data_IF_091918974154
#
_entry.id   IF_091918974154
#
_cell.length_a   1.000
_cell.length_b   1.000
_cell.length_c   1.000
_cell.angle_alpha   90.00
_cell.angle_beta   90.00
_cell.angle_gamma   90.00
#
_symmetry.space_group_name_H-M   'P 1'
#
loop_
_entity.id
_entity.type
_entity.pdbx_description
1 polymer ?
#
# COMPACT_ATOMS: atom_id res chain seq x y z
N UNK A 1 -20.34 -6.94 28.44
CA UNK A 1 -20.31 -5.65 27.47
C UNK A 1 -18.84 -5.25 27.86
N UNK A 2 -18.26 -4.01 26.83
CA UNK A 2 -16.74 -4.20 27.13
C UNK A 2 -16.95 -2.78 27.75
N UNK A 3 -16.02 -2.16 28.75
CA UNK A 3 -15.72 -0.20 29.04
C UNK A 3 -15.80 0.02 27.65
N UNK A 4 -16.09 1.43 27.59
CA UNK A 4 -15.74 2.16 26.59
C UNK A 4 -15.00 3.18 27.14
N UNK A 5 -14.02 3.81 26.34
CA UNK A 5 -13.06 4.79 26.87
C UNK A 5 -13.18 6.07 26.17
N UNK A 6 -14.22 7.00 27.43
CA UNK A 6 -14.59 7.95 27.16
C UNK A 6 -13.33 9.26 27.49
N UNK A 7 -13.48 10.34 27.01
CA UNK A 7 -12.90 11.71 27.21
C UNK A 7 -12.93 11.97 29.05
N UNK A 8 -12.13 12.12 29.35
CA UNK A 8 -12.00 13.17 30.98
C UNK A 8 -12.41 14.61 30.59
N UNK A 9 -12.69 15.46 31.57
CA UNK A 9 -12.35 16.85 31.77
C UNK A 9 -11.63 17.91 31.11
N UNK A 10 -10.12 16.97 31.05
CA UNK A 10 -9.09 17.73 29.88
C UNK A 10 -9.38 17.43 28.47
N UNK A 11 -10.42 16.97 28.06
CA UNK A 11 -10.42 16.46 26.34
C UNK A 11 -9.89 15.26 26.24
N UNK A 12 -8.87 15.04 26.87
CA UNK A 12 -7.88 13.74 26.93
C UNK A 12 -8.78 12.01 26.99
N UNK A 13 -7.67 10.98 26.28
CA UNK A 13 -8.33 9.86 26.79
C UNK A 13 -6.87 9.62 27.66
N UNK A 14 -7.26 8.91 28.94
CA UNK A 14 -6.30 8.58 30.02
C UNK A 14 -6.42 7.00 29.97
N UNK A 15 -5.57 6.23 29.59
CA UNK A 15 -5.48 4.79 29.33
C UNK A 15 -3.71 4.40 29.47
N UNK A 16 -3.53 3.24 30.18
CA UNK A 16 -2.70 3.09 31.06
C UNK A 16 -1.64 3.80 31.36
N UNK A 17 -2.15 4.91 31.90
CA UNK A 17 -1.04 5.88 32.70
C UNK A 17 -0.90 6.92 31.45
N UNK A 18 -0.73 6.66 30.17
CA UNK A 18 -0.70 7.59 29.09
C UNK A 18 -2.30 8.75 28.75
N UNK A 19 -1.42 9.56 28.17
CA UNK A 19 -2.74 10.16 27.25
C UNK A 19 -2.57 10.65 26.36
N UNK A 20 -3.61 10.38 25.45
CA UNK A 20 -3.87 10.47 24.18
C UNK A 20 -4.83 11.39 23.74
N UNK A 21 -5.04 12.25 22.44
CA UNK A 21 -5.68 13.32 22.23
C UNK A 21 -6.86 12.62 21.25
N UNK A 22 -6.76 11.50 20.77
CA UNK A 22 -7.75 10.50 20.32
C UNK A 22 -7.56 9.43 20.45
N UNK A 23 -8.69 8.33 20.64
CA UNK A 23 -9.03 6.99 20.93
C UNK A 23 -8.20 6.02 19.43
N UNK A 24 -8.68 6.27 18.51
CA UNK A 24 -8.56 5.77 17.50
C UNK A 24 -7.99 6.80 16.29
N UNK A 25 -6.71 6.39 15.69
CA UNK A 25 -6.25 7.22 15.02
C UNK A 25 -5.54 6.32 13.57
N UNK A 26 -4.56 6.87 12.55
CA UNK A 26 -3.84 6.45 11.67
C UNK A 26 -2.54 5.92 12.55
N UNK A 27 -1.98 4.99 11.43
CA UNK A 27 -0.81 3.97 12.16
C UNK A 27 0.24 5.13 12.62
N UNK A 28 0.66 6.17 11.61
CA UNK A 28 1.54 7.41 12.17
C UNK A 28 1.21 8.06 13.26
N UNK A 29 -0.12 8.63 13.82
CA UNK A 29 -0.63 8.98 15.00
C UNK A 29 -0.38 8.30 16.37
N UNK A 30 -0.60 6.96 16.45
CA UNK A 30 -0.38 5.88 17.17
C UNK A 30 1.05 5.93 17.07
N UNK A 31 2.26 5.88 16.06
CA UNK A 31 3.59 5.72 16.60
C UNK A 31 4.34 6.88 17.25
N UNK A 32 3.33 8.18 16.71
CA UNK A 32 4.23 9.49 17.90
C UNK A 32 3.43 9.54 18.79
N UNK A 33 2.33 8.96 19.08
CA UNK A 33 1.55 9.12 20.75
C UNK A 33 0.52 9.95 20.54
N UNK A 34 -0.08 10.05 19.46
CA UNK A 34 -0.62 11.03 19.27
C UNK A 34 -2.41 10.14 20.00
N UNK A 35 -2.52 8.83 19.18
CA UNK A 35 -3.58 8.13 19.04
C UNK A 35 -3.13 7.09 20.15
N UNK A 36 -4.54 6.62 20.94
CA UNK A 36 -3.98 5.25 21.73
C UNK A 36 -3.67 3.71 20.52
N UNK A 37 -4.62 3.84 19.74
CA UNK A 37 -4.63 2.83 18.52
C UNK A 37 -5.21 3.06 17.46
N UNK A 38 -4.98 1.75 16.70
CA UNK A 38 -5.61 2.36 15.10
C UNK A 38 -7.04 1.75 14.91
N UNK A 39 -7.94 2.10 14.01
CA UNK A 39 -9.14 1.48 13.76
C UNK A 39 -9.05 -0.10 13.76
N UNK A 40 -8.26 -0.47 13.54
CA UNK A 40 -7.95 -2.13 13.72
C UNK A 40 -7.15 -2.86 14.95
N UNK A 41 -7.73 -2.00 16.14
CA UNK A 41 -7.09 -2.13 17.16
C UNK A 41 -5.58 -2.59 17.30
N UNK A 42 -4.67 -1.81 16.51
CA UNK A 42 -3.13 -1.97 16.68
C UNK A 42 -2.79 -0.84 17.31
N UNK A 43 -2.04 -1.41 18.55
CA UNK A 43 -1.03 -0.53 19.51
C UNK A 43 0.26 -0.06 18.52
N UNK A 44 1.00 0.90 19.68
CA UNK A 44 2.42 1.24 18.94
C UNK A 44 3.11 0.38 19.12
N UNK A 45 3.59 -0.58 20.09
CA UNK A 45 3.73 -2.07 20.18
C UNK A 45 3.31 -3.15 19.19
N UNK A 46 2.18 -3.13 18.26
CA UNK A 46 1.94 -4.16 17.11
C UNK A 46 2.52 -3.52 15.89
N UNK A 47 3.15 -2.34 15.54
CA UNK A 47 3.89 -1.53 14.90
C UNK A 47 5.12 -1.58 14.46
N UNK A 48 5.58 -1.45 13.10
CA UNK A 48 6.83 -1.62 13.49
C UNK A 48 7.25 -0.66 12.23
N UNK A 49 8.59 0.16 12.05
CA UNK A 49 8.92 1.19 11.11
C UNK A 49 9.90 0.25 9.81
N UNK A 50 9.29 0.16 8.91
CA UNK A 50 10.49 -0.36 7.85
C UNK A 50 11.55 -0.13 7.18
N UNK A 51 12.26 -0.66 6.34
CA UNK A 51 13.59 0.34 6.12
C UNK A 51 13.34 1.40 4.79
N UNK A 52 11.89 1.63 4.56
CA UNK A 52 11.45 2.82 3.35
C UNK A 52 10.56 3.46 4.16
N UNK A 53 11.25 3.78 5.73
CA UNK A 53 9.97 4.65 6.66
C UNK A 53 8.38 4.59 7.09
N UNK A 54 8.20 3.68 6.55
CA UNK A 54 6.82 3.30 6.67
C UNK A 54 6.60 2.63 7.95
N UNK A 55 5.09 2.79 8.90
CA UNK A 55 5.15 2.11 9.49
C UNK A 55 4.08 1.17 9.36
N UNK A 56 4.42 -0.14 9.67
CA UNK A 56 3.43 -1.43 8.93
C UNK A 56 3.26 -2.40 10.19
N UNK A 57 2.19 -3.17 10.26
CA UNK A 57 2.07 -3.97 11.70
C UNK A 57 3.08 -4.97 11.81
N UNK A 58 4.01 -5.34 12.71
CA UNK A 58 4.67 -6.38 13.10
C UNK A 58 4.43 -7.46 12.70
N UNK A 59 3.10 -7.91 13.25
CA UNK A 59 2.48 -9.01 12.70
C UNK A 59 2.41 -9.82 11.12
N UNK A 60 2.31 -8.94 10.75
CA UNK A 60 1.88 -8.82 8.96
C UNK A 60 3.57 -8.81 8.53
N UNK A 61 4.36 -8.22 8.68
CA UNK A 61 5.51 -8.57 8.36
C UNK A 61 6.52 -9.75 8.58
N UNK A 62 6.35 -10.30 9.77
CA UNK A 62 6.55 -11.80 10.31
C UNK A 62 5.52 -12.61 9.58
N UNK A 63 4.72 -12.60 9.20
CA UNK A 63 3.92 -13.60 8.37
C UNK A 63 4.32 -13.82 6.94
N UNK A 64 4.70 -12.49 6.47
CA UNK A 64 5.30 -12.62 5.22
C UNK A 64 6.59 -13.14 5.20
N UNK A 65 7.50 -12.83 6.32
CA UNK A 65 9.19 -13.09 6.23
C UNK A 65 8.78 -14.28 6.39
N UNK A 66 7.83 -15.38 7.00
CA UNK A 66 7.74 -16.92 7.40
C UNK A 66 7.28 -17.75 5.74
N UNK A 67 6.43 -16.96 4.98
CA UNK A 67 5.19 -17.81 4.26
C UNK A 67 6.00 -17.84 3.22
N UNK A 68 6.68 -16.85 2.65
CA UNK A 68 6.90 -16.54 1.41
C UNK A 68 6.09 -17.07 0.58
N UNK A 69 5.04 -16.89 0.16
CA UNK A 69 3.94 -17.22 -0.76
C UNK A 69 3.95 -17.05 -2.28
N UNK A 70 4.66 -15.79 -2.49
CA UNK A 70 4.57 -15.83 -3.80
C UNK A 70 6.26 -17.12 -4.55
N UNK A 71 7.23 -16.77 -3.74
CA UNK A 71 8.43 -17.44 -3.62
C UNK A 71 7.91 -19.07 -3.88
N UNK A 72 7.00 -19.67 -2.91
CA UNK A 72 6.04 -21.00 -3.04
C UNK A 72 5.20 -21.49 -3.96
N UNK A 73 4.96 -20.55 -4.59
CA UNK A 73 4.05 -20.55 -5.69
C UNK A 73 4.55 -20.45 -6.98
N UNK A 74 5.76 -20.32 -7.27
CA UNK A 74 7.02 -20.68 -7.93
C UNK A 74 7.45 -19.15 -8.83
N UNK A 75 7.21 -18.26 -8.22
CA UNK A 75 6.78 -16.48 -8.67
C UNK A 75 8.71 -15.53 -8.40
N UNK A 76 9.18 -16.35 -8.66
CA UNK A 76 10.65 -16.12 -8.38
C UNK A 76 11.72 -15.52 -9.54
N UNK A 77 11.09 -14.19 -10.08
CA UNK A 77 11.93 -13.07 -10.92
C UNK A 77 13.37 -13.45 -10.88
N UNK A 78 14.24 -13.29 -11.85
CA UNK A 78 15.26 -13.38 -12.10
C UNK A 78 15.44 -11.64 -12.45
N UNK A 79 16.41 -10.68 -11.71
CA UNK A 79 16.85 -9.46 -12.33
C UNK A 79 17.17 -9.16 -14.02
N UNK A 80 16.70 -8.41 -14.56
CA UNK A 80 16.76 -8.57 -15.72
C UNK A 80 16.08 -9.22 -16.83
N UNK A 81 15.78 -9.97 -16.24
CA UNK A 81 14.67 -11.00 -16.95
C UNK A 81 12.90 -11.43 -16.57
N UNK A 82 12.68 -10.24 -17.69
CA UNK A 82 10.88 -10.12 -17.03
C UNK A 82 10.21 -11.16 -18.29
N UNK A 83 9.96 -12.39 -17.82
CA UNK A 83 8.93 -13.25 -18.47
C UNK A 83 8.02 -13.75 -17.45
N UNK A 84 6.65 -14.73 -18.45
CA UNK A 84 5.80 -14.90 -17.87
C UNK A 84 5.90 -16.44 -17.27
N UNK A 85 5.99 -16.29 -16.13
CA UNK A 85 6.32 -17.61 -15.00
C UNK A 85 5.41 -18.94 -15.13
N UNK A 86 4.50 -18.65 -14.96
CA UNK A 86 3.29 -20.06 -15.58
C UNK A 86 2.80 -20.06 -16.90
N UNK A 87 2.39 -21.21 -17.08
CA UNK A 87 1.82 -21.45 -18.16
C UNK A 87 0.26 -21.00 -18.46
N UNK A 88 -0.51 -20.99 -17.71
CA UNK A 88 -1.98 -19.87 -17.51
C UNK A 88 -1.69 -18.99 -17.65
N UNK A 89 -0.84 -18.14 -17.00
CA UNK A 89 -0.28 -16.81 -17.20
C UNK A 89 -0.25 -16.41 -18.91
N UNK A 90 0.82 -17.04 -19.64
CA UNK A 90 0.88 -17.36 -20.72
C UNK A 90 -0.81 -16.99 -21.66
N UNK A 91 -1.55 -18.09 -21.63
CA UNK A 91 -3.03 -18.29 -22.49
C UNK A 91 -3.52 -16.69 -21.99
N UNK A 92 -3.66 -16.34 -20.56
CA UNK A 92 -4.28 -14.79 -20.43
C UNK A 92 -3.67 -14.10 -21.33
N UNK A 93 -2.31 -14.02 -21.07
CA UNK A 93 -1.64 -12.73 -22.02
C UNK A 93 -1.98 -12.83 -23.62
N UNK A 94 -1.87 -14.26 -24.05
CA UNK A 94 -2.42 -14.08 -25.51
C UNK A 94 -4.19 -13.94 -25.73
N UNK A 95 -4.92 -13.66 -24.98
CA UNK A 95 -6.55 -13.76 -24.82
C UNK A 95 -6.74 -12.56 -24.74
N UNK A 96 -6.31 -11.54 -24.70
CA UNK A 96 -6.66 -10.03 -24.45
C UNK A 96 -6.12 -9.22 -25.76
N UNK A 97 -7.60 -9.27 -26.64
CA UNK A 97 -7.24 -8.11 -27.64
C UNK A 97 -6.81 -7.16 -27.57
N UNK A 98 -5.47 -7.10 -28.15
CA UNK A 98 -4.86 -6.20 -27.94
C UNK A 98 -6.09 -5.16 -28.61
N UNK A 99 -6.59 -3.62 -27.90
CA UNK A 99 -7.40 -3.03 -28.26
C UNK A 99 -6.26 -1.90 -28.72
N UNK A 100 -6.28 -2.10 -30.21
CA UNK A 100 -5.55 -1.05 -31.07
C UNK A 100 -6.27 0.29 -31.26
N UNK A 101 -5.39 0.75 -30.48
CA UNK A 101 -5.65 2.57 -30.26
C UNK A 101 -4.87 2.95 -31.76
N UNK A 102 -5.77 3.35 -32.79
CA UNK A 102 -5.48 3.58 -33.82
C UNK A 102 -4.63 5.06 -33.47
N UNK A 103 -3.39 5.03 -33.65
CA UNK A 103 -2.56 6.23 -33.69
C UNK A 103 -3.29 7.31 -34.33
N UNK A 104 -3.82 8.28 -34.10
CA UNK A 104 -4.23 9.58 -34.85
C UNK A 104 -2.84 9.92 -35.88
N UNK A 105 -2.68 9.69 -37.33
CA UNK A 105 -1.93 10.32 -37.62
C UNK A 105 -2.34 11.61 -37.66
N UNK A 106 -1.84 12.24 -37.00
CA UNK A 106 -1.86 14.16 -37.24
C UNK A 106 -1.20 14.83 -38.86
N UNK A 107 -1.80 14.84 -39.22
CA UNK A 107 -1.25 15.12 -40.68
C UNK A 107 -0.38 16.33 -40.80
N UNK A 108 0.80 16.36 -41.29
CA UNK A 108 1.76 17.35 -41.72
C UNK A 108 0.84 18.54 -42.55
N UNK A 109 0.74 19.29 -42.09
CA UNK A 109 0.60 20.41 -43.04
C UNK A 109 1.21 21.44 -43.39
N UNK A 110 1.33 21.04 -44.58
CA UNK A 110 2.44 21.91 -45.32
C UNK A 110 2.48 23.10 -45.50
N UNK A 111 3.39 23.88 -44.92
CA UNK A 111 3.09 25.40 -45.03
C UNK A 111 3.23 25.96 -46.50
N UNK A 112 2.61 26.62 -47.11
CA UNK A 112 2.92 26.79 -48.66
C UNK A 112 3.46 27.90 -48.96
N UNK A 113 4.40 28.40 -48.90
CA UNK A 113 5.13 29.74 -48.64
C UNK A 113 4.71 30.39 -50.01
N UNK A 114 4.12 31.90 -50.09
CA UNK A 114 3.76 32.41 -50.62
C UNK A 114 4.99 33.68 -51.14
N UNK A 115 5.06 33.53 -52.25
CA UNK A 115 5.97 34.04 -53.27
C UNK A 115 5.37 35.17 -53.59
N UNK A 116 5.46 36.79 -53.91
CA UNK A 116 5.02 37.93 -54.38
C UNK A 116 4.54 37.53 -56.21
#
# INVERSE_FOLDING_TARGET
MGKRHQKQSDGMYHINGKKFEELNGSRAKVWHGTAYKTTGNLKKGDLDMNKHGRIVSKRRAATAKKEKRLEKAGYKPKKGKFVVMRKSMRAKATSSPARKTRKSSKGKRSRKVRTN
#
